data_IF_028939488782
#
_entry.id   IF_028939488782
#
_cell.length_a   1.000
_cell.length_b   1.000
_cell.length_c   1.000
_cell.angle_alpha   90.00
_cell.angle_beta   90.00
_cell.angle_gamma   90.00
#
_symmetry.space_group_name_H-M   'P 1'
#
loop_
_entity.id
_entity.type
_entity.pdbx_description
1 polymer ?
#
# COMPACT_ATOMS: atom_id res chain seq x y z
N UNK A 1 64.99 13.34 13.71
CA UNK A 1 63.89 13.03 13.86
C UNK A 1 62.70 13.53 13.33
N UNK A 2 61.93 12.96 11.95
CA UNK A 2 60.85 13.34 11.60
C UNK A 2 59.51 13.32 11.97
N UNK A 3 58.71 14.65 12.65
CA UNK A 3 57.49 13.87 13.43
C UNK A 3 56.54 13.71 12.19
N UNK A 4 56.41 12.88 11.58
CA UNK A 4 55.01 12.65 10.40
C UNK A 4 53.36 12.65 11.68
N UNK A 5 53.37 13.93 10.87
CA UNK A 5 52.12 14.74 11.07
C UNK A 5 50.94 13.54 10.37
N UNK A 6 49.85 13.20 11.36
CA UNK A 6 48.54 11.91 10.80
C UNK A 6 47.19 12.71 11.10
N UNK A 7 47.05 13.46 9.61
CA UNK A 7 45.56 13.83 9.79
C UNK A 7 44.60 12.89 9.80
N UNK A 8 43.83 13.12 10.68
CA UNK A 8 42.81 12.05 11.12
C UNK A 8 41.50 12.75 9.99
N UNK A 9 41.13 12.24 8.92
CA UNK A 9 39.52 13.30 8.20
C UNK A 9 38.97 12.48 9.21
N UNK A 10 37.77 13.20 10.25
CA UNK A 10 36.25 12.68 10.44
C UNK A 10 36.11 13.09 9.23
N UNK A 11 35.17 12.19 8.94
CA UNK A 11 33.74 12.27 8.20
C UNK A 11 32.61 12.44 8.69
N UNK A 12 31.83 13.71 8.82
CA UNK A 12 30.77 13.87 9.44
C UNK A 12 29.95 13.20 8.38
N UNK A 13 29.75 12.17 8.83
CA UNK A 13 28.38 11.56 8.04
C UNK A 13 27.26 12.25 8.41
N UNK A 14 26.58 13.04 7.82
CA UNK A 14 25.06 14.01 7.96
C UNK A 14 24.31 12.75 7.96
N UNK A 15 23.53 12.41 9.14
CA UNK A 15 22.07 11.32 8.96
C UNK A 15 21.49 12.33 8.12
N UNK A 16 20.82 12.27 7.70
CA UNK A 16 19.41 12.78 6.12
C UNK A 16 18.91 12.57 7.41
N UNK A 17 18.14 13.71 8.41
CA UNK A 17 16.74 13.61 8.93
C UNK A 17 15.72 13.53 8.08
N UNK A 18 14.19 12.75 8.15
CA UNK A 18 13.08 12.93 7.90
C UNK A 18 12.87 14.37 7.87
N UNK A 19 12.52 15.02 6.76
CA UNK A 19 12.12 16.42 6.86
C UNK A 19 10.39 16.05 6.10
N UNK A 20 9.69 16.95 7.48
CA UNK A 20 7.90 17.00 7.07
C UNK A 20 7.46 18.42 6.87
N UNK A 21 7.83 18.63 5.85
CA UNK A 21 7.07 19.96 4.88
C UNK A 21 5.96 20.37 4.32
N UNK A 22 5.10 21.91 4.64
CA UNK A 22 3.87 21.79 4.08
C UNK A 22 3.93 22.42 2.61
N UNK A 23 3.31 21.70 1.71
CA UNK A 23 3.67 21.93 0.57
C UNK A 23 2.72 22.04 -0.48
N UNK A 24 1.66 22.56 -1.01
CA UNK A 24 0.58 22.51 -2.21
C UNK A 24 1.12 21.23 -3.22
N UNK A 25 0.17 20.71 -3.82
CA UNK A 25 0.16 19.60 -4.56
C UNK A 25 -0.55 19.28 -5.57
N UNK A 26 -0.69 20.21 -7.11
CA UNK A 26 -1.80 19.45 -7.85
C UNK A 26 -3.05 20.00 -7.61
N UNK A 27 -3.09 21.17 -7.05
CA UNK A 27 -3.86 22.19 -6.81
C UNK A 27 -4.89 21.81 -5.15
N UNK A 28 -4.50 20.96 -4.59
CA UNK A 28 -4.51 20.99 -2.84
C UNK A 28 -3.60 21.86 -2.24
N UNK A 29 -3.80 23.20 -1.34
CA UNK A 29 -2.59 24.06 -0.87
C UNK A 29 -2.30 23.50 0.31
N UNK A 30 -3.20 22.50 0.78
CA UNK A 30 -2.62 22.05 2.58
C UNK A 30 -1.57 20.62 2.67
N UNK A 31 -0.70 19.80 1.63
CA UNK A 31 -0.32 19.30 1.23
C UNK A 31 0.73 18.86 2.10
N UNK A 32 1.49 17.60 2.73
CA UNK A 32 2.52 17.54 3.54
C UNK A 32 3.59 16.59 2.66
N UNK A 33 4.74 17.18 2.53
CA UNK A 33 5.48 16.62 2.05
C UNK A 33 6.46 15.64 3.25
N UNK A 34 6.50 14.11 3.02
CA UNK A 34 7.74 14.01 3.84
C UNK A 34 8.62 13.27 2.95
N UNK A 35 9.69 13.22 3.15
CA UNK A 35 11.11 13.37 2.92
C UNK A 35 12.12 12.56 3.19
N UNK A 36 13.30 11.64 3.18
CA UNK A 36 14.37 11.82 3.74
C UNK A 36 16.16 12.33 2.70
N UNK A 37 15.46 12.89 1.49
CA UNK A 37 16.09 13.23 0.42
C UNK A 37 16.29 12.15 -0.47
N UNK A 38 16.10 11.05 -0.32
CA UNK A 38 16.30 9.52 -1.11
C UNK A 38 14.53 9.71 -2.27
N UNK A 39 14.17 9.60 -1.47
CA UNK A 39 12.76 8.84 -0.87
C UNK A 39 11.87 10.15 -0.91
N UNK A 40 10.34 10.24 -1.35
CA UNK A 40 9.39 11.53 -0.80
C UNK A 40 8.14 10.77 -0.88
N UNK A 41 6.82 11.24 -0.20
CA UNK A 41 5.16 11.21 0.42
C UNK A 41 4.81 12.19 -0.03
N UNK A 42 3.73 12.11 -1.06
CA UNK A 42 2.90 13.26 -0.29
C UNK A 42 1.21 12.74 0.14
N UNK A 43 1.07 13.33 1.80
CA UNK A 43 -0.21 13.32 2.04
C UNK A 43 -1.00 14.75 2.31
N UNK A 44 -2.16 14.27 1.53
CA UNK A 44 -3.13 15.14 1.51
C UNK A 44 -3.97 15.59 2.75
N UNK A 45 -3.99 16.90 2.96
CA UNK A 45 -4.59 17.35 4.48
C UNK A 45 -6.46 18.28 4.09
N UNK A 46 -6.23 18.51 2.64
CA UNK A 46 -7.52 19.21 2.14
C UNK A 46 -8.82 17.48 2.15
N UNK A 47 -8.15 16.54 1.86
CA UNK A 47 -9.25 15.60 1.92
C UNK A 47 -8.16 14.40 2.55
N UNK A 48 -9.31 12.89 2.55
CA UNK A 48 -8.65 11.73 3.16
C UNK A 48 -9.12 11.20 4.50
N UNK A 49 -7.58 10.19 4.97
CA UNK A 49 -6.70 10.50 4.77
C UNK A 49 -5.80 9.73 3.66
N UNK A 50 -4.80 10.72 3.24
CA UNK A 50 -4.40 9.46 1.68
C UNK A 50 -3.31 10.02 1.98
N UNK A 51 -2.49 8.93 1.07
CA UNK A 51 -1.50 8.98 0.29
C UNK A 51 -1.30 9.48 -1.20
N UNK A 52 -0.66 10.42 -1.52
CA UNK A 52 -1.33 10.78 -2.49
C UNK A 52 -0.52 10.58 -3.96
N UNK A 53 1.05 10.17 -3.20
CA UNK A 53 2.32 10.16 -4.27
C UNK A 53 3.35 9.27 -3.54
N UNK A 54 3.84 8.55 -3.79
CA UNK A 54 5.13 7.88 -3.34
C UNK A 54 5.97 7.90 -4.37
N UNK A 55 7.27 8.01 -4.43
CA UNK A 55 8.18 7.79 -5.25
C UNK A 55 9.66 8.57 -4.91
N UNK A 56 10.64 8.17 -5.82
CA UNK A 56 12.10 8.83 -6.14
C UNK A 56 12.14 10.49 -5.55
N UNK A 57 12.48 10.99 -5.31
CA UNK A 57 12.79 12.44 -5.13
C UNK A 57 12.94 12.61 -6.74
N UNK A 58 12.14 13.81 -7.51
CA UNK A 58 12.39 14.28 -8.83
C UNK A 58 12.27 13.07 -9.31
N UNK A 59 11.58 11.86 -8.86
CA UNK A 59 11.46 10.56 -9.57
C UNK A 59 9.23 10.78 -10.08
N UNK A 60 9.11 9.40 -10.73
CA UNK A 60 7.87 9.53 -11.46
C UNK A 60 7.19 9.37 -9.95
N UNK A 61 5.62 9.47 -10.09
CA UNK A 61 4.83 8.92 -9.31
C UNK A 61 4.52 7.29 -9.40
N UNK A 62 5.24 6.33 -8.35
CA UNK A 62 4.28 5.12 -8.86
C UNK A 62 2.79 4.59 -8.40
N UNK A 63 1.84 5.69 -7.60
CA UNK A 63 0.37 5.77 -7.51
C UNK A 63 -0.27 6.49 -8.53
N UNK A 64 -1.31 5.99 -8.70
CA UNK A 64 -2.61 6.44 -9.46
C UNK A 64 -2.79 7.90 -9.33
N UNK A 65 -3.16 9.02 -9.72
CA UNK A 65 -3.54 10.18 -9.32
C UNK A 65 -4.85 9.98 -11.12
N UNK A 66 -5.95 10.84 -10.14
CA UNK A 66 -7.26 10.94 -11.58
C UNK A 66 -6.90 12.73 -11.80
N UNK A 67 -6.49 12.64 -12.69
CA UNK A 67 -6.14 14.23 -13.17
C UNK A 67 -7.70 15.39 -12.71
N UNK A 68 -8.83 14.74 -13.08
CA UNK A 68 -10.44 15.79 -12.71
C UNK A 68 -10.59 15.59 -11.36
N UNK A 69 -10.05 14.52 -10.30
CA UNK A 69 -10.41 14.97 -8.96
C UNK A 69 -9.60 15.84 -8.40
N UNK A 70 -8.13 15.70 -8.88
CA UNK A 70 -7.08 16.43 -7.89
C UNK A 70 -7.48 17.92 -7.88
N UNK A 71 -7.66 18.29 -6.35
CA UNK A 71 -7.36 19.68 -6.09
C UNK A 71 -9.10 20.03 -5.83
N UNK A 72 -9.73 19.26 -5.72
CA UNK A 72 -10.74 19.35 -5.26
C UNK A 72 -11.26 18.76 -3.80
N UNK A 73 -12.54 18.78 -3.58
CA UNK A 73 -12.74 19.09 -2.01
C UNK A 73 -14.20 19.28 -1.76
N UNK A 74 -14.92 18.30 -0.94
CA UNK A 74 -16.56 18.81 -0.26
C UNK A 74 -17.19 18.13 -1.37
N UNK A 75 -16.90 17.00 -2.33
CA UNK A 75 -17.87 16.63 -3.14
C UNK A 75 -18.67 15.63 -2.33
N UNK A 76 -19.69 15.59 -2.45
CA UNK A 76 -21.10 14.53 -1.76
C UNK A 76 -21.05 13.40 -1.55
N UNK A 77 -20.40 12.62 -3.03
CA UNK A 77 -19.92 11.39 -3.39
C UNK A 77 -18.44 11.16 -2.99
N UNK A 78 -18.01 9.61 -2.29
CA UNK A 78 -16.95 9.13 -2.37
C UNK A 78 -15.95 9.51 -3.90
N UNK A 79 -14.82 9.81 -4.19
CA UNK A 79 -14.06 10.02 -5.00
C UNK A 79 -13.04 9.01 -4.76
N UNK A 80 -12.64 8.50 -6.11
CA UNK A 80 -10.90 7.54 -5.57
C UNK A 80 -10.01 8.11 -5.69
N UNK A 81 -9.43 9.26 -6.16
CA UNK A 81 -8.85 10.16 -6.49
C UNK A 81 -7.20 9.52 -6.55
N UNK A 82 -7.60 8.23 -6.38
CA UNK A 82 -6.03 7.49 -6.63
C UNK A 82 -4.99 7.29 -5.37
N UNK A 83 -4.13 6.57 -5.10
CA UNK A 83 -2.87 6.95 -3.78
C UNK A 83 -3.21 5.73 -2.74
N UNK A 84 -2.67 6.19 -1.63
CA UNK A 84 -3.12 4.66 -0.63
C UNK A 84 -4.19 5.33 0.56
N UNK A 85 -4.97 4.43 0.67
CA UNK A 85 -6.09 4.70 1.62
C UNK A 85 -6.32 3.27 2.33
N UNK A 86 -7.13 3.66 3.70
CA UNK A 86 -7.53 2.24 3.97
C UNK A 86 -9.35 2.33 3.80
N UNK A 87 -10.37 1.22 4.08
CA UNK A 87 -11.32 1.26 4.04
C UNK A 87 -11.56 0.10 5.32
N UNK A 88 -13.22 -0.45 5.69
CA UNK A 88 -13.19 -1.25 5.94
C UNK A 88 -14.46 -1.93 5.54
N UNK A 89 -13.64 -3.66 5.89
CA UNK A 89 -13.85 -4.90 5.10
C UNK A 89 -15.11 -5.29 5.94
N UNK A 90 -15.95 -6.43 5.31
CA UNK A 90 -16.27 -6.65 3.88
C UNK A 90 -16.51 -5.33 3.05
N UNK A 91 -16.47 -5.40 2.34
CA UNK A 91 -17.19 -4.14 1.05
C UNK A 91 -18.63 -4.12 1.79
N UNK A 92 -18.89 -2.85 1.62
CA UNK A 92 -20.70 -1.97 1.41
C UNK A 92 -20.13 -1.13 0.95
N UNK A 93 -21.33 -0.91 -0.17
CA UNK A 93 -21.59 0.12 -1.25
C UNK A 93 -21.73 1.53 -0.27
N UNK A 94 -22.28 1.24 0.89
CA UNK A 94 -22.87 2.19 1.60
C UNK A 94 -21.89 3.32 2.72
N UNK A 95 -21.49 1.79 3.52
CA UNK A 95 -20.00 2.21 4.54
C UNK A 95 -18.86 2.17 4.20
N UNK A 96 -18.77 1.41 3.44
CA UNK A 96 -17.35 1.59 2.88
C UNK A 96 -16.77 2.69 2.10
N UNK A 97 -17.97 2.99 1.29
CA UNK A 97 -17.78 4.23 0.34
C UNK A 97 -18.23 5.81 1.14
N UNK A 98 -17.88 5.72 1.89
CA UNK A 98 -18.32 6.76 3.34
C UNK A 98 -17.82 7.57 2.34
N UNK A 99 -17.85 9.41 2.37
CA UNK A 99 -17.06 10.25 1.60
C UNK A 99 -15.96 10.94 2.52
N UNK A 100 -14.43 11.18 2.15
CA UNK A 100 -13.56 11.29 2.58
C UNK A 100 -12.79 12.80 2.10
N UNK A 101 -13.98 13.14 1.54
CA UNK A 101 -13.63 14.61 0.59
C UNK A 101 -13.45 16.49 1.43
N UNK A 102 -13.43 16.03 3.12
CA UNK A 102 -13.04 17.01 3.65
C UNK A 102 -12.51 17.15 4.34
N UNK A 103 -11.51 18.04 4.98
CA UNK A 103 -10.00 18.16 5.39
C UNK A 103 -10.04 17.25 7.09
N UNK A 104 -8.69 17.08 7.18
CA UNK A 104 -7.90 15.84 8.16
C UNK A 104 -6.64 17.05 9.02
N UNK A 105 -7.29 16.57 10.10
CA UNK A 105 -6.12 16.88 11.28
C UNK A 105 -4.48 15.94 10.54
N UNK A 106 -3.47 16.91 10.92
CA UNK A 106 -2.41 16.83 10.28
C UNK A 106 -1.15 16.62 12.13
N UNK A 107 -0.54 15.88 12.13
CA UNK A 107 0.53 15.88 13.37
C UNK A 107 1.87 15.66 13.03
N UNK A 108 2.59 16.30 13.50
CA UNK A 108 3.67 16.35 12.08
C UNK A 108 4.40 15.19 13.75
N UNK A 109 5.36 14.24 13.52
CA UNK A 109 6.19 13.63 14.17
C UNK A 109 7.93 13.67 13.75
N UNK A 110 8.99 13.22 14.63
CA UNK A 110 10.09 12.81 14.16
C UNK A 110 10.59 12.38 12.92
N UNK A 111 9.68 10.95 12.65
CA UNK A 111 9.51 10.15 11.03
C UNK A 111 8.72 10.51 10.43
N UNK A 112 8.04 11.41 10.53
CA UNK A 112 6.73 11.59 9.82
C UNK A 112 5.62 12.19 9.75
N UNK A 113 4.48 11.93 10.03
CA UNK A 113 3.15 12.58 10.31
C UNK A 113 2.31 11.41 10.63
N UNK A 114 1.14 11.78 11.12
CA UNK A 114 -0.53 11.19 11.30
C UNK A 114 -1.13 12.03 10.53
N UNK A 115 -1.87 11.46 9.86
CA UNK A 115 -3.37 12.26 9.32
C UNK A 115 -4.45 11.92 9.90
N UNK A 116 -5.45 11.85 10.11
CA UNK A 116 -6.95 12.09 10.89
C UNK A 116 -7.90 12.45 10.27
N UNK A 117 -8.63 12.15 9.77
CA UNK A 117 -10.34 12.32 9.23
C UNK A 117 -11.03 12.71 10.53
N UNK A 118 -11.87 13.27 10.45
CA UNK A 118 -13.26 13.31 11.38
C UNK A 118 -13.57 12.37 11.53
N UNK A 119 -14.72 12.09 13.07
CA UNK A 119 -15.31 11.11 12.53
C UNK A 119 -16.79 10.76 11.68
N UNK A 120 -16.54 9.86 10.82
CA UNK A 120 -17.60 10.08 9.17
C UNK A 120 -19.63 9.67 10.01
N UNK A 121 -19.92 10.71 9.65
CA UNK A 121 -21.10 11.31 10.27
C UNK A 121 -22.40 9.42 10.10
N UNK A 122 -21.61 9.09 8.63
CA UNK A 122 -22.82 7.67 8.05
C UNK A 122 -22.33 6.81 8.75
N UNK A 123 -21.21 5.81 9.25
CA UNK A 123 -20.49 5.22 9.73
C UNK A 123 -20.36 4.81 11.26
N UNK A 124 -19.89 6.32 11.65
CA UNK A 124 -19.23 6.61 13.18
C UNK A 124 -17.63 5.81 13.77
N UNK A 125 -17.18 5.23 11.97
CA UNK A 125 -15.79 5.28 12.20
C UNK A 125 -15.10 6.66 11.85
N UNK A 126 -13.56 6.19 12.75
CA UNK A 126 -12.51 7.74 11.91
C UNK A 126 -11.41 6.96 11.66
N UNK A 127 -10.78 7.02 10.23
CA UNK A 127 -9.76 6.65 9.51
C UNK A 127 -8.29 7.62 10.07
N UNK A 128 -7.22 6.70 10.26
CA UNK A 128 -5.95 6.98 10.57
C UNK A 128 -5.04 6.88 9.49
N UNK A 129 -4.07 7.21 8.76
CA UNK A 129 -2.79 7.29 8.57
C UNK A 129 -1.39 7.89 9.29
N UNK A 130 -0.88 6.49 9.38
CA UNK A 130 0.21 7.04 10.35
C UNK A 130 1.60 6.42 9.09
N UNK A 131 2.33 7.33 8.61
CA UNK A 131 3.60 7.54 8.38
C UNK A 131 4.84 7.46 9.24
N UNK A 132 5.60 6.86 8.98
CA UNK A 132 6.99 6.78 9.95
C UNK A 132 7.63 6.00 8.42
N UNK A 133 8.67 7.16 8.26
CA UNK A 133 9.95 6.79 6.96
C UNK A 133 11.17 6.72 7.83
N UNK A 134 11.83 5.83 7.09
CA UNK A 134 13.57 5.47 7.47
C UNK A 134 14.67 6.69 6.89
N UNK A 135 15.27 6.99 7.69
CA UNK A 135 16.28 8.72 7.86
C UNK A 135 17.07 8.51 6.39
N UNK A 136 16.68 7.00 6.26
CA UNK A 136 17.90 6.88 4.76
C UNK A 136 17.51 5.63 4.11
N UNK A 137 17.64 5.48 2.81
CA UNK A 137 17.42 4.37 2.43
C UNK A 137 15.51 4.13 1.85
N UNK A 138 15.09 3.74 1.48
CA UNK A 138 13.45 3.69 0.91
C UNK A 138 12.45 2.96 1.60
N UNK A 139 12.76 2.43 3.16
CA UNK A 139 11.54 1.73 3.87
C UNK A 139 11.19 2.94 4.64
N UNK A 140 9.63 2.61 4.46
CA UNK A 140 8.76 3.52 4.83
C UNK A 140 7.22 2.24 5.55
N UNK A 141 7.21 2.50 7.71
CA UNK A 141 6.57 1.74 7.93
C UNK A 141 4.94 2.88 7.71
N UNK A 142 3.71 2.07 7.02
CA UNK A 142 2.00 2.89 6.73
C UNK A 142 1.52 2.52 8.04
N UNK A 143 1.10 2.56 9.01
CA UNK A 143 0.06 1.88 9.92
C UNK A 143 -1.37 2.64 9.74
N UNK A 144 -1.57 1.75 9.09
CA UNK A 144 -3.47 1.90 8.93
C UNK A 144 -4.99 1.94 10.26
N UNK A 145 -5.54 2.75 10.52
CA UNK A 145 -5.67 2.57 11.73
C UNK A 145 -7.66 2.93 11.23
N UNK A 146 -8.33 1.98 12.10
CA UNK A 146 -9.85 2.21 12.02
C UNK A 146 -10.42 2.10 13.26
N UNK A 147 -10.89 3.04 14.21
CA UNK A 147 -11.42 3.33 15.38
C UNK A 147 -12.65 4.01 15.33
N UNK A 148 -13.41 2.50 15.89
CA UNK A 148 -15.22 2.81 16.05
C UNK A 148 -15.53 3.93 17.45
N UNK A 149 -15.90 5.15 16.86
CA UNK A 149 -16.92 6.24 17.22
C UNK A 149 -18.23 5.48 18.15
N UNK A 150 -18.80 4.63 17.46
CA UNK A 150 -20.03 4.47 17.88
C UNK A 150 -20.21 3.90 19.34
N UNK A 151 -21.85 3.83 19.47
CA UNK A 151 -22.22 2.88 20.81
C UNK A 151 -22.21 1.98 21.09
N UNK A 152 -22.18 1.60 19.40
CA UNK A 152 -21.86 -0.17 20.39
C UNK A 152 -20.52 -0.77 18.86
N UNK A 153 -20.83 -2.11 19.85
CA UNK A 153 -19.36 -3.19 18.86
C UNK A 153 -19.78 -3.26 17.60
N UNK A 154 -18.44 -3.10 16.82
CA UNK A 154 -18.70 -3.30 15.19
C UNK A 154 -17.34 -4.48 14.92
N UNK A 155 -17.76 -5.27 13.88
CA UNK A 155 -17.17 -6.25 13.46
C UNK A 155 -16.46 -6.05 12.20
N UNK A 156 -15.42 -5.91 11.79
CA UNK A 156 -14.66 -5.48 10.25
C UNK A 156 -13.65 -5.68 10.50
N UNK A 157 -12.47 -6.26 9.32
CA UNK A 157 -11.40 -5.83 8.63
C UNK A 157 -10.89 -4.35 8.44
N UNK A 158 -9.53 -4.38 8.97
CA UNK A 158 -9.03 -2.71 8.07
C UNK A 158 -8.57 -2.97 6.71
N UNK A 159 -8.77 -2.94 5.77
CA UNK A 159 -8.53 -2.60 4.51
C UNK A 159 -7.67 -1.92 3.61
N UNK A 160 -6.36 -1.68 3.55
CA UNK A 160 -5.34 -1.10 2.88
C UNK A 160 -5.58 -1.32 1.72
N UNK A 161 -6.05 0.20 0.40
CA UNK A 161 -5.96 -0.23 -0.78
C UNK A 161 -5.02 0.39 -1.41
N UNK A 162 -3.28 0.52 -2.36
CA UNK A 162 -3.01 1.09 -3.16
C UNK A 162 -3.60 1.33 -4.11
N UNK A 163 -3.38 2.31 -4.79
CA UNK A 163 -4.08 2.22 -6.19
C UNK A 163 -2.89 2.88 -7.31
N UNK A 164 -2.79 1.88 -8.07
CA UNK A 164 -0.90 2.01 -8.87
C UNK A 164 -1.19 2.71 -10.06
N UNK A 165 -0.15 3.30 -10.82
CA UNK A 165 0.13 4.47 -11.53
C UNK A 165 -0.25 2.92 -12.95
N UNK A 166 -0.66 3.61 -14.11
CA UNK A 166 -1.03 3.02 -15.44
C UNK A 166 0.20 2.14 -16.22
N UNK A 167 0.20 1.01 -16.56
CA UNK A 167 1.57 0.48 -17.42
C UNK A 167 1.88 -0.63 -16.75
N UNK A 168 1.85 -0.57 -15.48
CA UNK A 168 2.91 -1.57 -14.87
C UNK A 168 2.35 -2.81 -14.54
N UNK A 169 2.86 -3.90 -13.24
CA UNK A 169 2.83 -5.02 -13.57
C UNK A 169 2.71 -5.14 -12.12
N UNK A 170 1.84 -5.66 -11.16
CA UNK A 170 1.50 -6.35 -9.73
C UNK A 170 2.11 -7.99 -9.84
N UNK A 171 3.54 -8.15 -9.19
CA UNK A 171 3.53 -9.56 -8.74
C UNK A 171 3.29 -9.55 -7.19
N UNK A 172 2.85 -10.71 -6.72
CA UNK A 172 2.91 -11.54 -5.31
C UNK A 172 2.97 -13.10 -5.12
N UNK A 173 3.51 -13.19 -3.75
CA UNK A 173 4.02 -14.61 -4.25
C UNK A 173 3.06 -15.24 -3.56
N UNK A 174 2.62 -16.58 -3.81
CA UNK A 174 1.83 -17.86 -3.28
C UNK A 174 2.83 -18.16 -2.03
N UNK A 175 1.94 -18.98 -1.02
CA UNK A 175 2.53 -19.47 0.62
C UNK A 175 3.49 -20.85 -0.31
N UNK A 176 4.39 -21.20 0.59
CA UNK A 176 5.69 -22.04 0.42
C UNK A 176 4.72 -23.55 -0.11
N UNK A 177 4.88 -24.00 -1.66
CA UNK A 177 4.02 -25.43 -1.85
C UNK A 177 5.43 -26.64 -1.71
N UNK A 178 3.89 -27.56 -1.26
CA UNK A 178 4.51 -28.70 -1.14
C UNK A 178 4.49 -29.94 -2.31
N UNK A 179 4.74 -31.31 -1.46
CA UNK A 179 5.61 -32.06 -2.85
C UNK A 179 4.04 -33.35 -2.68
N UNK A 180 3.96 -33.55 -4.13
CA UNK A 180 2.59 -34.70 -3.44
C UNK A 180 3.73 -36.22 -3.47
N UNK A 181 3.96 -37.50 -3.07
CA UNK A 181 2.68 -37.40 -2.00
C UNK A 181 3.35 -37.26 -0.68
N UNK A 182 3.90 -36.21 -0.61
CA UNK A 182 4.72 -36.28 1.12
C UNK A 182 3.38 -35.11 1.55
N UNK A 183 2.55 -33.93 0.88
CA UNK A 183 1.97 -32.85 1.28
C UNK A 183 0.37 -33.35 0.77
N UNK A 184 -0.53 -33.43 1.54
CA UNK A 184 -1.75 -33.77 0.60
C UNK A 184 -2.74 -32.45 0.92
N UNK A 185 -2.59 -32.00 1.64
CA UNK A 185 -4.13 -30.73 2.19
C UNK A 185 -4.05 -29.54 1.46
N UNK A 186 -4.58 -28.73 1.53
CA UNK A 186 -4.86 -27.31 0.48
C UNK A 186 -3.97 -26.27 1.38
N UNK A 187 -3.01 -25.62 0.31
CA UNK A 187 -2.32 -24.76 1.44
C UNK A 187 -3.04 -23.07 1.54
N UNK A 188 -3.55 -22.72 0.36
CA UNK A 188 -4.76 -21.57 0.42
C UNK A 188 -5.90 -21.60 -0.41
N UNK A 189 -6.56 -20.18 -0.12
CA UNK A 189 -7.46 -19.42 -1.23
C UNK A 189 -6.80 -19.34 -2.25
N UNK A 190 -7.55 -19.28 -3.25
CA UNK A 190 -7.43 -18.58 -3.94
C UNK A 190 -9.06 -17.98 -4.34
N UNK A 191 -9.17 -16.65 -4.51
CA UNK A 191 -10.84 -16.37 -4.85
C UNK A 191 -10.73 -15.37 -5.55
N UNK A 192 -11.70 -15.83 -6.11
CA UNK A 192 -12.59 -14.83 -7.26
C UNK A 192 -14.00 -13.79 -7.51
N UNK A 193 -13.69 -12.67 -7.67
CA UNK A 193 -15.03 -12.29 -7.56
C UNK A 193 -15.80 -12.87 -9.22
N UNK A 194 -16.80 -11.82 -8.94
CA UNK A 194 -17.75 -12.89 -10.00
C UNK A 194 -17.68 -11.94 -11.35
N UNK A 195 -16.84 -11.57 -11.56
CA UNK A 195 -16.37 -10.45 -13.00
C UNK A 195 -15.42 -10.98 -13.12
N UNK A 196 -14.44 -12.06 -12.63
CA UNK A 196 -12.63 -12.29 -12.55
C UNK A 196 -13.23 -13.30 -13.73
N UNK A 197 -12.11 -13.15 -15.00
CA UNK A 197 -11.96 -14.35 -15.99
C UNK A 197 -10.12 -14.81 -15.79
N UNK A 198 -10.30 -15.84 -15.68
CA UNK A 198 -8.95 -16.42 -15.71
C UNK A 198 -8.47 -16.42 -16.94
N UNK A 199 -9.33 -16.14 -18.09
CA UNK A 199 -8.35 -16.27 -19.33
C UNK A 199 -7.86 -15.44 -19.51
N UNK A 200 -8.19 -13.75 -18.43
CA UNK A 200 -7.54 -12.48 -19.20
C UNK A 200 -5.95 -12.70 -19.28
N UNK A 201 -5.77 -11.93 -20.22
CA UNK A 201 -3.90 -12.15 -20.88
C UNK A 201 -3.40 -11.32 -19.88
N UNK A 202 -4.14 -10.55 -19.45
CA UNK A 202 -3.28 -9.76 -17.97
C UNK A 202 -2.80 -11.08 -16.88
N UNK A 203 -3.54 -11.41 -16.48
CA UNK A 203 -2.84 -12.42 -15.86
C UNK A 203 -2.44 -13.42 -16.30
N UNK A 204 -1.03 -13.59 -15.43
CA UNK A 204 0.01 -15.25 -16.00
C UNK A 204 0.38 -15.23 -14.43
N UNK A 205 0.45 -16.71 -14.06
CA UNK A 205 0.82 -17.66 -12.81
C UNK A 205 1.78 -18.83 -13.06
N UNK A 206 2.88 -18.60 -12.26
CA UNK A 206 3.74 -19.32 -12.14
C UNK A 206 3.93 -20.67 -10.88
N UNK A 207 4.48 -21.16 -10.30
CA UNK A 207 4.41 -22.20 -9.39
C UNK A 207 4.29 -21.54 -8.26
N UNK A 208 5.51 -20.16 -8.02
CA UNK A 208 5.28 -19.33 -6.84
C UNK A 208 4.84 -17.87 -6.52
N UNK A 209 4.51 -17.64 -8.17
CA UNK A 209 3.59 -16.23 -8.15
C UNK A 209 2.55 -15.84 -8.77
N UNK A 210 2.02 -15.11 -8.59
CA UNK A 210 0.79 -14.42 -9.35
C UNK A 210 1.07 -12.99 -9.80
N UNK A 211 1.00 -12.89 -11.16
CA UNK A 211 1.05 -11.71 -11.80
C UNK A 211 -0.52 -10.95 -12.76
N UNK A 212 -0.47 -9.33 -12.36
CA UNK A 212 -1.77 -8.64 -12.96
C UNK A 212 -0.47 -7.82 -13.62
N UNK A 213 -1.22 -7.70 -15.00
CA UNK A 213 -0.44 -6.32 -15.58
C UNK A 213 -1.57 -5.37 -15.67
N UNK A 214 -1.40 -4.18 -15.44
CA UNK A 214 -2.34 -3.41 -16.00
C UNK A 214 -2.51 -2.44 -17.33
N UNK A 215 -3.29 -2.38 -18.30
CA UNK A 215 -3.65 -2.57 -19.86
C UNK A 215 -4.41 -1.19 -19.68
N UNK A 216 -4.00 0.13 -19.86
CA UNK A 216 -4.94 1.06 -20.16
C UNK A 216 -5.65 0.91 -21.59
N UNK A 217 -5.83 0.00 -22.22
CA UNK A 217 -6.62 0.00 -23.45
C UNK A 217 -7.52 -1.43 -22.76
N UNK A 218 -7.76 -1.80 -21.41
CA UNK A 218 -8.38 -2.97 -21.32
C UNK A 218 -9.01 -2.50 -20.60
N UNK A 219 -10.75 -2.41 -20.80
CA UNK A 219 -11.75 -2.03 -19.54
C UNK A 219 -11.98 -2.82 -18.52
N UNK A 220 -12.41 -4.51 -19.13
CA UNK A 220 -12.27 -5.32 -18.22
C UNK A 220 -11.77 -5.38 -16.91
N UNK A 221 -13.02 -5.15 -15.62
CA UNK A 221 -12.42 -5.42 -14.31
C UNK A 221 -12.41 -6.76 -14.46
N UNK A 222 -10.90 -7.11 -13.15
CA UNK A 222 -10.07 -8.21 -13.02
C UNK A 222 -9.76 -8.22 -11.31
N UNK A 223 -10.53 -9.32 -10.42
CA UNK A 223 -10.01 -8.86 -9.86
C UNK A 223 -9.49 -11.22 -9.02
N UNK A 224 -8.31 -10.53 -7.99
CA UNK A 224 -8.36 -12.15 -7.34
C UNK A 224 -7.62 -11.69 -5.90
N UNK A 225 -8.20 -12.59 -4.84
CA UNK A 225 -7.49 -12.77 -4.18
C UNK A 225 -6.90 -13.95 -3.06
N UNK A 226 -6.18 -14.31 -2.43
CA UNK A 226 -5.03 -15.26 -1.92
C UNK A 226 -4.90 -14.40 -0.50
N UNK A 227 -4.25 -15.82 0.41
CA UNK A 227 -3.97 -15.75 1.54
C UNK A 227 -2.19 -16.51 1.54
N UNK A 228 -1.51 -15.45 2.17
CA UNK A 228 -0.15 -15.72 2.32
C UNK A 228 0.14 -15.06 3.72
N UNK A 229 0.58 -15.85 4.62
CA UNK A 229 0.96 -15.39 5.99
C UNK A 229 2.19 -14.19 6.20
N UNK A 230 3.23 -14.94 4.86
CA UNK A 230 4.20 -13.08 4.58
C UNK A 230 3.60 -12.43 3.46
N UNK A 231 2.36 -12.34 3.34
CA UNK A 231 2.00 -11.20 2.44
C UNK A 231 2.78 -10.29 1.90
N UNK A 232 2.94 -10.16 0.38
CA UNK A 232 3.69 -9.15 -0.08
C UNK A 232 3.27 -9.21 -1.43
N UNK A 233 3.16 -7.59 -2.09
CA UNK A 233 3.27 -7.21 -3.49
C UNK A 233 4.24 -6.38 -3.57
N UNK A 234 4.94 -6.70 -5.22
CA UNK A 234 5.68 -5.72 -5.89
C UNK A 234 5.07 -4.77 -7.18
N UNK A 235 4.60 -3.86 -6.97
CA UNK A 235 4.31 -3.46 -8.76
C UNK A 235 5.95 -2.44 -9.01
N UNK A 236 5.52 -3.47 -10.42
CA UNK A 236 6.73 -2.94 -11.09
C UNK A 236 6.47 -1.78 -12.48
N UNK A 237 6.98 -0.47 -12.23
CA UNK A 237 6.46 0.43 -13.47
C UNK A 237 7.98 0.59 -13.70
N UNK A 238 8.15 0.87 -14.92
CA UNK A 238 9.02 1.95 -15.88
C UNK A 238 10.74 1.41 -15.32
N UNK A 239 10.89 0.34 -14.59
CA UNK A 239 12.03 0.03 -13.92
C UNK A 239 12.06 0.14 -12.30
N UNK A 240 11.36 0.93 -12.05
CA UNK A 240 11.06 1.08 -10.64
C UNK A 240 10.15 0.05 -10.05
N UNK A 241 10.41 -0.27 -8.75
CA UNK A 241 9.58 -1.09 -8.04
C UNK A 241 9.07 -0.24 -6.75
N UNK A 242 7.70 -0.76 -6.69
CA UNK A 242 6.84 -0.61 -5.48
C UNK A 242 7.17 -1.94 -4.55
N UNK A 243 7.41 -2.19 -3.34
CA UNK A 243 7.15 -3.22 -2.43
C UNK A 243 6.44 -2.99 -1.59
N UNK A 244 5.30 -3.67 -0.80
CA UNK A 244 4.59 -3.65 0.24
C UNK A 244 4.36 -4.45 0.70
N UNK A 245 4.34 -5.15 2.32
CA UNK A 245 4.76 -6.15 3.00
C UNK A 245 4.12 -6.05 4.46
N UNK A 246 3.14 -7.32 4.88
CA UNK A 246 2.25 -7.45 5.58
C UNK A 246 3.00 -8.76 5.79
N UNK A 247 2.84 -8.90 7.85
CA UNK A 247 2.29 -10.57 8.29
C UNK A 247 0.49 -10.68 9.05
N UNK A 248 0.95 -11.80 7.90
CA UNK A 248 -0.60 -12.46 8.46
C UNK A 248 -0.74 -13.30 9.53
N UNK A 249 -1.93 -13.38 10.03
CA UNK A 249 -1.56 -14.27 11.73
C UNK A 249 -2.82 -15.85 10.75
N UNK A 250 -2.66 -17.12 10.45
CA UNK A 250 -2.75 -17.54 10.06
C UNK A 250 -4.09 -18.36 10.71
N UNK A 251 -3.91 -17.64 12.46
CA UNK A 251 -4.82 -17.95 13.27
C UNK A 251 -6.10 -17.92 13.18
N UNK A 252 -6.41 -16.31 12.27
CA UNK A 252 -7.19 -15.29 12.33
C UNK A 252 -8.33 -15.59 11.15
N UNK A 253 -9.05 -15.36 11.61
CA UNK A 253 -10.52 -14.77 9.96
C UNK A 253 -10.00 -13.72 9.34
N UNK A 254 -10.63 -14.10 8.28
CA UNK A 254 -10.60 -12.82 7.43
C UNK A 254 -11.45 -13.05 6.28
N UNK A 255 -12.07 -11.38 5.87
CA UNK A 255 -12.94 -11.18 5.10
C UNK A 255 -12.38 -12.23 3.78
N UNK A 256 -13.53 -12.09 2.78
CA UNK A 256 -13.40 -12.50 1.06
C UNK A 256 -13.21 -14.16 1.42
N UNK A 257 -13.35 -14.97 1.78
CA UNK A 257 -13.07 -16.73 2.06
C UNK A 257 -11.70 -16.82 2.47
N UNK A 258 -11.23 -15.80 3.10
CA UNK A 258 -9.58 -15.67 3.74
C UNK A 258 -8.77 -15.14 3.30
N UNK A 259 -8.75 -13.97 2.64
CA UNK A 259 -7.99 -13.22 1.91
C UNK A 259 -6.95 -12.31 2.80
N UNK A 260 -5.78 -12.22 2.98
CA UNK A 260 -4.57 -11.20 3.19
C UNK A 260 -4.24 -9.96 2.06
N UNK A 261 -4.42 -10.81 1.00
CA UNK A 261 -4.07 -9.93 -0.06
C UNK A 261 -5.63 -10.03 -1.45
N UNK A 262 -5.36 -9.01 -1.87
CA UNK A 262 -6.19 -8.80 -3.38
C UNK A 262 -5.58 -8.27 -4.06
N UNK A 263 -5.94 -7.96 -5.31
CA UNK A 263 -5.58 -7.39 -6.50
C UNK A 263 -6.60 -6.95 -7.45
N UNK A 264 -6.77 -6.30 -7.83
CA UNK A 264 -7.71 -5.53 -9.11
C UNK A 264 -7.40 -4.59 -10.05
N UNK A 265 -7.90 -4.82 -11.15
CA UNK A 265 -7.17 -3.58 -12.33
C UNK A 265 -8.69 -3.60 -13.24
N UNK A 266 -8.27 -2.36 -13.82
CA UNK A 266 -9.26 -1.92 -15.03
C UNK A 266 -8.24 -1.05 -15.98
N UNK A 267 -9.07 -0.41 -17.02
CA UNK A 267 -8.20 0.26 -17.55
C UNK A 267 -7.31 1.70 -17.44
N UNK A 268 -8.02 2.13 -16.00
CA UNK A 268 -7.48 3.34 -15.20
C UNK A 268 -6.43 3.22 -14.25
N UNK A 269 -6.17 1.81 -13.46
CA UNK A 269 -5.91 1.84 -12.76
C UNK A 269 -5.10 -0.18 -12.33
N UNK A 270 -4.31 -0.06 -11.37
CA UNK A 270 -4.42 -1.12 -10.83
C UNK A 270 -4.07 -0.94 -9.37
N UNK A 271 -4.73 -2.11 -8.36
CA UNK A 271 -4.84 -2.18 -6.67
C UNK A 271 -3.99 -3.08 -6.36
N UNK A 272 -2.84 -3.02 -5.10
CA UNK A 272 -2.71 -4.46 -4.47
C UNK A 272 -3.21 -3.72 -3.14
N UNK A 273 -3.79 -4.90 -2.37
CA UNK A 273 -4.68 -4.70 -1.32
C UNK A 273 -4.20 -5.13 -0.11
N UNK A 274 -3.84 -4.96 1.07
CA UNK A 274 -3.87 -6.09 1.85
C UNK A 274 -4.98 -5.46 2.92
N UNK A 275 -4.59 -7.03 3.26
CA UNK A 275 -6.19 -7.02 4.64
C UNK A 275 -6.09 -7.22 5.87
N UNK A 276 -6.33 -6.59 7.09
CA UNK A 276 -6.14 -7.18 8.50
C UNK A 276 -6.95 -8.23 8.91
N UNK A 277 -7.29 -8.79 9.39
CA UNK A 277 -7.99 -9.93 10.11
C UNK A 277 -9.21 -9.28 10.55
N UNK A 278 -10.58 -9.86 10.64
CA UNK A 278 -11.54 -9.30 10.91
C UNK A 278 -11.64 -9.54 12.83
N UNK A 279 -11.83 -7.87 13.17
CA UNK A 279 -11.58 -8.17 14.76
C UNK A 279 -13.62 -7.56 14.87
N UNK A 280 -13.49 -7.68 16.47
CA UNK A 280 -14.59 -7.04 16.90
C UNK A 280 -13.98 -6.20 18.20
N UNK A 281 -14.41 -4.67 17.55
CA UNK A 281 -13.41 -2.88 18.11
C UNK A 281 -14.89 -2.74 18.87
N UNK A 282 -14.75 -2.77 20.15
CA UNK A 282 -14.85 -2.34 21.09
C UNK A 282 -15.13 -0.07 21.01
N UNK A 283 -16.72 0.10 21.51
CA UNK A 283 -17.02 1.32 21.46
C UNK A 283 -15.52 2.11 21.87
N UNK A 284 -14.95 3.28 20.78
CA UNK A 284 -13.65 3.90 21.69
C UNK A 284 -12.44 3.35 21.54
N UNK A 285 -12.15 2.00 21.08
CA UNK A 285 -11.26 1.18 20.19
C UNK A 285 -11.18 1.49 19.25
N UNK A 286 -9.67 0.90 18.56
CA UNK A 286 -9.36 1.38 17.12
C UNK A 286 -8.40 -0.32 16.90
N UNK A 287 -8.46 -0.61 15.34
CA UNK A 287 -7.97 -1.37 14.66
C UNK A 287 -6.59 -1.07 14.30
N UNK A 288 -5.37 -1.80 14.10
CA UNK A 288 -4.51 -1.17 13.47
C UNK A 288 -3.82 -2.36 12.57
N UNK A 289 -3.79 -1.83 11.22
CA UNK A 289 -2.97 -2.82 9.97
C UNK A 289 -1.64 -1.88 9.73
N UNK A 290 -0.84 -2.57 9.88
CA UNK A 290 0.82 -1.94 9.98
C UNK A 290 1.55 -2.54 8.50
N UNK A 291 1.67 -1.71 6.94
CA UNK A 291 2.53 -1.89 6.18
C UNK A 291 3.77 -1.82 6.26
N UNK A 292 4.73 -2.22 5.66
CA UNK A 292 5.97 -1.65 5.69
C UNK A 292 5.95 -1.51 3.59
N UNK A 293 6.87 -0.79 3.51
CA UNK A 293 6.86 -0.46 2.20
C UNK A 293 8.57 -0.17 1.76
N UNK A 294 8.89 -0.30 0.66
CA UNK A 294 10.15 0.35 0.07
C UNK A 294 9.70 0.36 -1.31
N UNK A 295 10.87 0.89 -1.84
CA UNK A 295 11.28 1.80 -3.42
C UNK A 295 12.61 1.11 -4.14
N UNK A 296 13.23 0.98 -5.10
CA UNK A 296 13.39 -0.31 -6.19
C UNK A 296 13.77 0.47 -7.30
N UNK A 297 15.08 0.89 -7.76
CA UNK A 297 15.35 1.36 -9.38
C UNK A 297 16.22 -0.07 -9.56
N UNK A 298 16.30 0.39 -10.81
CA UNK A 298 17.00 -0.88 -11.79
C UNK A 298 16.31 -2.32 -12.10
N UNK A 299 14.44 -2.54 -11.73
CA UNK A 299 13.91 -3.66 -11.42
C UNK A 299 13.22 -4.14 -12.68
N UNK A 300 13.94 -4.86 -13.50
CA UNK A 300 13.54 -4.99 -14.89
C UNK A 300 14.15 -7.16 -15.20
N UNK A 301 12.98 -7.74 -14.60
CA UNK A 301 12.90 -9.34 -14.57
C UNK A 301 13.25 -9.44 -16.51
N UNK A 302 13.93 -9.95 -16.66
CA UNK A 302 14.16 -10.44 -17.99
C UNK A 302 13.15 -11.59 -18.48
N UNK A 303 12.78 -12.48 -17.66
CA UNK A 303 11.52 -13.21 -17.93
C UNK A 303 10.41 -13.57 -16.63
N UNK A 304 9.36 -13.90 -16.80
CA UNK A 304 7.98 -14.02 -16.15
C UNK A 304 8.07 -15.08 -15.47
N UNK A 305 9.71 -15.75 -15.12
CA UNK A 305 9.25 -17.39 -14.50
C UNK A 305 9.95 -17.71 -13.05
N UNK A 306 9.70 -18.09 -12.68
CA UNK A 306 9.58 -18.44 -11.32
C UNK A 306 11.23 -18.30 -10.03
N UNK A 307 12.43 -18.77 -11.35
CA UNK A 307 13.48 -18.24 -11.16
C UNK A 307 14.49 -17.28 -10.96
N UNK A 308 13.42 -16.01 -12.35
CA UNK A 308 13.91 -15.11 -12.39
C UNK A 308 13.31 -14.27 -11.53
N UNK A 309 12.06 -14.23 -11.21
CA UNK A 309 11.52 -13.68 -10.35
C UNK A 309 11.97 -13.52 -8.84
N UNK A 310 12.42 -14.98 -8.83
CA UNK A 310 13.02 -14.99 -7.29
C UNK A 310 14.19 -14.41 -7.24
N UNK A 311 14.97 -14.07 -8.29
CA UNK A 311 16.35 -13.49 -8.00
C UNK A 311 16.35 -12.21 -7.98
N UNK A 312 15.29 -11.66 -8.87
CA UNK A 312 15.27 -10.43 -9.19
C UNK A 312 14.07 -9.67 -7.79
N UNK A 313 13.01 -10.45 -7.25
CA UNK A 313 12.01 -9.56 -6.48
C UNK A 313 12.07 -10.21 -5.05
N UNK A 314 12.97 -11.36 -4.67
CA UNK A 314 12.75 -11.57 -3.34
C UNK A 314 13.89 -10.77 -2.70
N UNK A 315 15.05 -11.04 -3.22
CA UNK A 315 15.97 -10.09 -2.18
C UNK A 315 15.66 -8.81 -1.71
N UNK A 316 14.77 -7.98 -2.68
CA UNK A 316 13.91 -6.49 -2.65
C UNK A 316 13.00 -6.94 -1.52
N UNK A 317 12.11 -7.79 -1.39
CA UNK A 317 10.90 -8.16 -0.46
C UNK A 317 11.36 -8.00 0.74
N UNK A 318 12.50 -9.26 0.97
CA UNK A 318 13.15 -9.44 2.15
C UNK A 318 13.88 -7.97 2.50
N UNK A 319 14.50 -7.20 2.00
CA UNK A 319 14.93 -5.87 2.60
C UNK A 319 13.87 -4.90 3.13
N UNK A 320 12.68 -4.91 2.92
CA UNK A 320 11.95 -4.29 3.59
C UNK A 320 11.18 -4.74 4.49
N UNK A 321 11.14 -4.05 5.82
CA UNK A 321 10.80 -3.89 7.12
C UNK A 321 10.64 -3.09 7.70
#
# INVERSE_FOLDING_TARGET
MKLTSVLFFITLTCSAAVKVDKAPYKGWPNCYRVTNGEIELIVTADVGPRIIRFGFVNGQNLFKEFPDQLGKTGEEKFQLRGGDRVWKAPEDPVATWAPDNVPVEIKVTPTGLIAREPVEPLTNLQKEIEVNMAPSGSNVTVIHRIANRSLFPLEFAPWALTMMAQGGMAVTGFPPRGKHPINLEATNPLVMWAYTNLSDPRWNFTRKFMMLRQDPNDSDAQKLGLFNPDTWAAYILNGEAFVKRVKADPTKTYTDFGCSFETFTNNEFLEIETLGPITKVQPGQTVEHAEHWGLFRNVKPAALTDDELTKVLMPLVQSVR
#
